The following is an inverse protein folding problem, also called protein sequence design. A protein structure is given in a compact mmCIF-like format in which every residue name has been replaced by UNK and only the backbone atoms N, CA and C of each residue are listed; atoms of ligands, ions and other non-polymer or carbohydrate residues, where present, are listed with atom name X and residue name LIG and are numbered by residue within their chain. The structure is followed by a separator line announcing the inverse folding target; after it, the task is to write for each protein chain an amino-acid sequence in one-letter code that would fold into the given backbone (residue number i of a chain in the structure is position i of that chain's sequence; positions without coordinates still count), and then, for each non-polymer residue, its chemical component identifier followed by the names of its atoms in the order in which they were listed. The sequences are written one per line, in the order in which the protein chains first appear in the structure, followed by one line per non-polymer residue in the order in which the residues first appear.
data_IF_795281511230
#
_entry.id   IF_795281511230
#
_cell.length_a   1.000
_cell.length_b   1.000
_cell.length_c   1.000
_cell.angle_alpha   90.00
_cell.angle_beta   90.00
_cell.angle_gamma   90.00
#
_symmetry.space_group_name_H-M   'P 1'
#
loop_
_entity.id
_entity.type
_entity.pdbx_description
1 polymer ?
#
# COMPACT_ATOMS: atom_id res chain seq x y z
N UNK A 1 -0.63 -18.34 27.12
CA UNK A 1 0.34 -18.12 26.34
C UNK A 1 -0.50 -16.60 26.04
N UNK A 2 0.87 -15.47 26.54
CA UNK A 2 0.10 -14.81 26.24
C UNK A 2 0.03 -13.96 24.43
N UNK A 3 -0.84 -13.81 23.29
CA UNK A 3 -0.88 -13.48 22.06
C UNK A 3 -0.26 -12.19 22.16
N UNK A 4 1.30 -12.29 21.08
CA UNK A 4 1.79 -11.29 20.83
C UNK A 4 0.97 -10.37 19.55
N UNK A 5 0.50 -9.11 20.79
CA UNK A 5 -0.69 -8.36 19.90
C UNK A 5 0.73 -6.93 18.55
N UNK A 6 0.43 -6.98 17.71
CA UNK A 6 1.31 -5.95 16.64
C UNK A 6 0.22 -5.26 16.05
N UNK A 7 0.70 -3.98 16.26
CA UNK A 7 -0.05 -2.64 16.25
C UNK A 7 0.13 -2.30 14.74
N UNK A 8 -0.53 -2.08 13.79
CA UNK A 8 -0.85 -1.82 12.59
C UNK A 8 -1.24 -0.61 11.84
N UNK A 9 -0.98 -0.09 11.41
CA UNK A 9 -1.87 1.67 10.65
C UNK A 9 -2.13 1.29 9.06
N UNK A 10 -3.18 1.19 9.19
CA UNK A 10 -3.53 1.17 7.62
C UNK A 10 -4.34 2.47 7.02
N UNK A 11 -3.85 2.84 5.72
CA UNK A 11 -4.27 3.83 5.16
C UNK A 11 -5.07 3.77 3.83
N UNK A 12 -5.75 2.31 4.01
CA UNK A 12 -6.86 1.80 3.01
C UNK A 12 -8.19 1.50 3.65
N UNK A 13 -9.59 1.69 3.19
CA UNK A 13 -10.65 1.39 3.85
C UNK A 13 -10.76 0.37 4.40
N UNK A 14 -11.04 -0.21 5.08
CA UNK A 14 -11.54 -1.77 5.89
C UNK A 14 -12.21 -2.45 5.06
N UNK A 15 -13.22 -1.76 4.39
CA UNK A 15 -14.25 -2.69 3.23
C UNK A 15 -13.63 -3.03 2.57
N UNK A 16 -11.88 -2.58 2.13
CA UNK A 16 -11.57 -2.79 0.56
C UNK A 16 -10.88 -4.40 0.80
N UNK A 17 -10.77 -4.80 2.00
CA UNK A 17 -10.47 -6.00 2.76
C UNK A 17 -11.14 -6.79 2.46
N UNK A 18 -12.72 -6.59 3.85
CA UNK A 18 -14.20 -7.33 3.98
C UNK A 18 -14.75 -7.87 1.99
N UNK A 19 -14.49 -6.78 1.53
CA UNK A 19 -15.27 -6.54 0.06
C UNK A 19 -14.10 -8.09 -0.73
N UNK A 20 -13.35 -8.42 -0.56
CA UNK A 20 -12.74 -9.49 -0.89
C UNK A 20 -12.60 -10.73 -0.46
N UNK A 21 -13.01 -10.85 0.86
CA UNK A 21 -13.23 -11.85 1.96
C UNK A 21 -11.93 -12.08 2.63
N UNK A 22 -11.33 -10.67 2.82
CA UNK A 22 -9.80 -10.95 3.97
C UNK A 22 -10.61 -10.68 5.49
N UNK A 23 -10.43 -11.38 6.43
CA UNK A 23 -10.41 -10.96 7.21
C UNK A 23 -8.76 -10.58 8.22
N UNK A 24 -8.65 -9.56 9.05
CA UNK A 24 -7.16 -9.75 9.98
C UNK A 24 -7.30 -10.67 10.40
N UNK A 25 -6.10 -11.34 10.66
CA UNK A 25 -5.53 -12.12 11.95
C UNK A 25 -5.90 -11.56 13.40
N UNK A 26 -6.38 -12.62 14.38
CA UNK A 26 -6.54 -11.87 15.50
C UNK A 26 -4.88 -11.48 16.23
N UNK A 27 -4.04 -11.53 15.95
CA UNK A 27 -2.75 -11.32 16.51
C UNK A 27 -2.39 -9.94 16.38
N UNK A 28 -3.71 -9.34 15.21
CA UNK A 28 -3.20 -7.72 14.70
C UNK A 28 -3.95 -6.58 15.21
N UNK A 29 -3.37 -6.01 16.19
CA UNK A 29 -4.71 -4.71 15.98
C UNK A 29 -4.17 -3.68 14.81
N UNK A 30 -5.53 -3.69 14.34
CA UNK A 30 -5.21 -2.67 12.96
C UNK A 30 -5.99 -1.26 13.32
N UNK A 31 -4.95 -0.31 13.06
CA UNK A 31 -6.07 1.08 13.13
C UNK A 31 -6.14 1.39 11.39
N UNK A 32 -7.43 1.85 10.94
CA UNK A 32 -7.95 2.35 9.53
C UNK A 32 -8.13 4.16 9.90
N UNK A 33 -7.79 5.10 8.72
CA UNK A 33 -7.42 5.45 9.14
C UNK A 33 -7.17 6.61 7.22
N UNK A 34 -7.54 7.57 7.15
CA UNK A 34 -7.72 8.30 5.92
C UNK A 34 -5.85 8.80 5.62
N UNK A 35 -5.22 9.09 4.95
CA UNK A 35 -4.12 9.53 4.19
C UNK A 35 -3.73 10.56 4.60
N UNK A 36 -5.01 11.43 4.37
CA UNK A 36 -4.67 12.98 4.95
C UNK A 36 -5.32 12.98 6.48
N UNK A 37 -5.48 11.75 7.59
CA UNK A 37 -5.65 12.02 8.73
C UNK A 37 -4.61 13.02 9.57
N UNK A 38 -5.18 13.82 10.52
CA UNK A 38 -4.05 14.66 11.07
C UNK A 38 -3.01 13.86 12.16
N UNK A 39 -3.72 12.56 12.57
CA UNK A 39 -2.94 12.05 13.75
C UNK A 39 -2.36 10.54 12.94
N UNK A 40 -1.73 10.64 11.70
CA UNK A 40 -1.49 9.90 11.34
C UNK A 40 0.25 9.71 11.73
N UNK A 41 0.64 10.74 11.33
CA UNK A 41 2.18 11.08 12.26
C UNK A 41 2.52 10.43 13.20
N UNK A 42 1.32 10.61 14.42
CA UNK A 42 1.27 10.53 15.69
C UNK A 42 1.31 8.43 15.73
N UNK A 43 0.36 8.01 15.05
CA UNK A 43 0.23 6.92 14.93
C UNK A 43 1.16 5.94 14.32
N UNK A 44 1.44 6.48 13.70
CA UNK A 44 2.86 5.50 12.05
C UNK A 44 3.92 5.50 13.58
N UNK A 45 4.33 6.43 14.54
CA UNK A 45 5.26 6.13 15.27
C UNK A 45 5.49 5.02 16.19
N UNK A 46 4.02 4.64 16.52
CA UNK A 46 3.74 3.89 17.71
C UNK A 46 3.26 2.18 16.93
N UNK A 47 3.25 2.85 15.58
CA UNK A 47 3.40 0.98 14.96
C UNK A 47 3.85 0.32 14.65
N UNK A 48 3.90 -0.89 14.44
CA UNK A 48 4.71 -1.72 14.47
C UNK A 48 4.80 -1.91 12.63
N UNK A 49 3.85 -1.71 12.19
CA UNK A 49 3.12 -2.13 10.26
C UNK A 49 2.46 -0.68 10.05
N UNK A 50 3.21 -0.22 8.43
CA UNK A 50 2.35 0.88 8.08
C UNK A 50 1.71 0.04 6.89
N UNK A 51 0.28 0.11 6.24
CA UNK A 51 -0.33 -0.23 4.81
C UNK A 51 -0.78 1.02 4.41
N UNK A 52 -0.10 0.98 3.06
CA UNK A 52 -0.67 2.19 1.93
C UNK A 52 -1.29 1.99 1.13
N UNK A 53 -1.88 2.80 0.57
CA UNK A 53 -2.22 2.50 -1.14
C UNK A 53 -1.11 2.52 -1.89
N UNK A 54 -1.49 1.98 -3.20
CA UNK A 54 -0.56 2.27 -4.70
C UNK A 54 -0.47 3.92 -5.19
N UNK A 55 -1.33 4.61 -4.94
CA UNK A 55 -1.46 6.27 -5.27
C UNK A 55 -1.78 6.96 -3.97
N UNK A 56 -1.21 7.98 -4.21
CA UNK A 56 -1.09 8.98 -2.83
C UNK A 56 -0.17 9.78 -2.99
N UNK A 57 0.27 10.75 -2.12
CA UNK A 57 1.54 11.61 -1.94
C UNK A 57 2.21 10.62 -1.43
N UNK A 58 3.74 11.60 -1.99
CA UNK A 58 5.30 10.90 -1.17
C UNK A 58 5.13 11.11 0.09
N UNK A 59 5.24 9.76 0.86
CA UNK A 59 6.22 9.68 2.31
C UNK A 59 7.32 9.84 2.28
N UNK A 60 7.23 11.21 3.55
CA UNK A 60 8.54 11.72 3.67
C UNK A 60 9.25 10.50 5.12
N UNK A 61 10.31 10.36 4.45
CA UNK A 61 11.65 9.59 5.43
C UNK A 61 11.31 10.20 6.72
N UNK A 62 11.31 11.26 6.92
CA UNK A 62 11.34 12.04 8.53
C UNK A 62 10.03 11.47 9.10
N UNK A 63 9.28 11.23 8.65
CA UNK A 63 8.00 10.21 8.96
C UNK A 63 8.71 9.23 10.08
N UNK A 64 9.41 8.34 9.74
CA UNK A 64 9.44 6.80 9.94
C UNK A 64 10.91 7.27 10.90
N UNK A 65 11.36 8.38 11.13
CA UNK A 65 12.68 8.54 12.30
C UNK A 65 12.03 8.04 13.43
N UNK A 66 12.59 7.02 14.49
CA UNK A 66 11.93 7.21 15.93
C UNK A 66 10.76 6.44 15.91
N UNK A 67 10.40 5.62 14.78
CA UNK A 67 9.37 4.88 14.99
C UNK A 67 9.70 3.86 15.21
N UNK A 68 8.37 2.72 15.92
CA UNK A 68 8.24 1.13 15.70
C UNK A 68 8.02 0.96 14.18
N UNK A 69 7.88 0.91 13.71
CA UNK A 69 7.60 0.93 12.32
C UNK A 69 8.93 -0.08 11.54
N UNK A 70 8.52 -1.23 11.43
CA UNK A 70 9.67 -2.42 10.77
C UNK A 70 9.15 -2.99 9.68
N UNK A 71 7.95 -2.55 9.06
CA UNK A 71 7.35 -3.16 7.69
C UNK A 71 6.36 -1.67 6.85
N UNK A 72 6.92 -1.54 5.78
CA UNK A 72 5.72 -1.12 5.07
C UNK A 72 5.23 -1.76 4.06
N UNK A 73 3.72 -2.43 4.27
CA UNK A 73 3.15 -2.78 2.96
C UNK A 73 2.61 -1.70 2.11
N UNK A 74 2.78 -2.02 0.54
CA UNK A 74 2.50 -1.57 -0.25
C UNK A 74 1.16 -2.25 -1.20
N UNK A 75 0.37 -2.00 -0.92
CA UNK A 75 -0.93 -2.67 -2.07
C UNK A 75 -1.24 -2.04 -3.51
N UNK A 76 0.31 -2.03 -4.11
CA UNK A 76 0.19 -1.68 -5.37
C UNK A 76 1.71 -2.48 -5.73
N UNK A 77 1.92 -1.91 -7.31
CA UNK A 77 3.26 -2.62 -7.58
C UNK A 77 4.44 -1.72 -7.25
N UNK A 78 4.09 0.01 -7.82
CA UNK A 78 4.82 0.49 -7.21
C UNK A 78 5.28 1.04 -6.19
N UNK A 79 6.97 1.40 -5.63
CA UNK A 79 6.99 1.38 -3.84
C UNK A 79 7.69 2.80 -4.14
N UNK A 80 7.54 4.11 -5.10
CA UNK A 80 8.05 5.04 -5.44
C UNK A 80 7.52 6.47 -4.59
N UNK A 81 6.32 5.98 -3.83
CA UNK A 81 5.85 6.72 -2.56
C UNK A 81 6.52 6.53 -1.52
N UNK A 82 7.59 5.78 -1.04
CA UNK A 82 8.61 5.92 -0.05
C UNK A 82 9.88 6.14 -0.73
N UNK A 83 10.76 6.96 0.34
CA UNK A 83 11.96 7.17 0.16
C UNK A 83 13.01 6.35 0.31
N UNK A 84 13.36 5.23 -0.47
CA UNK A 84 14.04 3.80 -0.50
C UNK A 84 15.60 4.11 0.22
N UNK A 85 15.92 5.44 0.24
CA UNK A 85 17.27 5.53 0.98
C UNK A 85 17.04 5.54 2.71
N UNK A 86 15.85 6.38 2.87
CA UNK A 86 15.98 6.41 4.41
C UNK A 86 14.83 5.47 4.42
N UNK A 87 14.45 4.38 3.83
CA UNK A 87 13.75 2.53 4.19
C UNK A 87 15.31 1.85 4.50
N UNK A 88 16.43 1.81 3.75
CA UNK A 88 17.28 1.13 4.08
C UNK A 88 18.04 1.89 4.81
N UNK A 89 18.34 2.84 5.16
CA UNK A 89 19.03 3.59 6.28
C UNK A 89 18.04 3.27 7.81
N UNK A 90 16.84 3.29 8.05
CA UNK A 90 16.39 2.71 9.09
C UNK A 90 16.02 1.93 9.08
N UNK A 91 16.33 0.53 8.42
CA UNK A 91 15.90 -0.71 8.15
C UNK A 91 14.61 -1.43 8.19
N UNK A 92 13.94 -0.61 7.48
CA UNK A 92 12.12 -0.85 6.88
C UNK A 92 12.20 -1.45 6.13
N UNK A 93 11.68 -2.69 6.31
CA UNK A 93 11.42 -3.67 5.44
C UNK A 93 10.50 -3.56 4.44
N UNK A 94 10.52 -3.01 2.94
CA UNK A 94 9.41 -2.52 2.18
C UNK A 94 8.75 -4.04 1.59
N UNK A 95 7.57 -4.12 1.38
CA UNK A 95 6.75 -5.38 0.83
C UNK A 95 5.84 -4.20 -0.47
N UNK A 96 5.19 -5.00 -1.48
CA UNK A 96 4.72 -4.89 -2.61
C UNK A 96 3.74 -5.78 -3.31
N UNK A 97 3.08 -5.74 -3.85
CA UNK A 97 2.34 -6.58 -4.75
C UNK A 97 2.94 -6.49 -6.38
N UNK A 98 4.16 -7.05 -6.55
CA UNK A 98 4.84 -7.07 -7.81
C UNK A 98 4.20 -8.30 -8.70
N UNK A 99 3.88 -7.62 -9.78
CA UNK A 99 3.26 -8.62 -11.05
C UNK A 99 1.59 -9.11 -10.83
N UNK A 100 1.39 -8.29 -9.61
CA UNK A 100 -0.35 -8.22 -9.00
C UNK A 100 -1.24 -8.35 -10.45
N UNK A 101 -0.99 -7.02 -11.42
CA UNK A 101 -1.90 -7.00 -12.61
C UNK A 101 -1.04 -6.83 -13.70
N UNK A 102 -0.11 -8.01 -13.75
CA UNK A 102 0.47 -8.40 -15.23
C UNK A 102 -0.16 -8.84 -16.06
N UNK A 103 -1.31 -9.91 -16.31
CA UNK A 103 -2.21 -10.43 -17.37
C UNK A 103 -3.40 -9.56 -17.62
N UNK A 104 -3.96 -8.15 -16.50
CA UNK A 104 -4.63 -7.50 -16.54
C UNK A 104 -3.83 -6.38 -17.36
N UNK A 105 -2.80 -6.12 -17.53
CA UNK A 105 -1.79 -4.87 -17.92
C UNK A 105 -1.66 -5.27 -19.71
N UNK A 106 -1.12 -6.92 -19.91
CA UNK A 106 -1.09 -7.35 -21.20
C UNK A 106 -2.58 -7.35 -21.94
N UNK A 107 -3.40 -7.81 -21.54
CA UNK A 107 -4.86 -7.60 -21.79
C UNK A 107 -5.21 -6.08 -22.47
N UNK A 108 -5.11 -5.30 -21.22
CA UNK A 108 -5.18 -3.73 -21.49
C UNK A 108 -4.36 -3.31 -23.12
N UNK A 109 -2.98 -3.72 -22.84
CA UNK A 109 -2.24 -3.51 -23.84
C UNK A 109 -2.47 -3.76 -25.71
N UNK A 110 -2.72 -4.93 -25.67
CA UNK A 110 -3.56 -5.42 -26.78
C UNK A 110 -4.56 -5.10 -27.21
N UNK A 111 -5.74 -4.75 -26.33
CA UNK A 111 -6.45 -4.39 -26.18
C UNK A 111 -6.58 -2.78 -27.00
N UNK A 112 -5.87 -2.19 -26.37
CA UNK A 112 -5.71 -0.67 -26.50
C UNK A 112 -4.97 -0.57 -28.06
N UNK A 113 -4.13 -1.36 -28.69
CA UNK A 113 -2.94 -1.61 -30.04
C UNK A 113 -4.25 -1.40 -31.18
N UNK A 114 -4.76 -2.42 -30.65
CA UNK A 114 -5.82 -2.64 -31.58
C UNK A 114 -7.04 -1.54 -31.89
N UNK A 115 -7.58 -1.05 -30.61
CA UNK A 115 -8.35 0.06 -30.84
C UNK A 115 -7.61 0.95 -31.37
N UNK A 116 -6.72 1.52 -31.50
CA UNK A 116 -5.89 2.67 -31.68
C UNK A 116 -5.70 2.42 -33.32
N UNK A 117 -5.33 0.89 -33.62
CA UNK A 117 -5.02 0.69 -34.68
C UNK A 117 -5.75 0.23 -36.26
N UNK A 118 -6.99 -0.09 -35.66
CA UNK A 118 -8.06 -0.08 -36.41
C UNK A 118 -9.16 1.15 -36.03
N UNK A 119 -9.25 1.86 -35.12
CA UNK A 119 -9.71 2.76 -34.92
C UNK A 119 -10.85 2.95 -34.49
N UNK A 120 -11.47 2.11 -33.59
CA UNK A 120 -12.49 0.98 -33.32
C UNK A 120 -13.37 2.05 -32.66
N UNK A 121 -12.55 3.00 -31.87
CA UNK A 121 -13.46 3.68 -30.70
C UNK A 121 -13.84 4.79 -31.96
N UNK A 122 -13.82 5.22 -33.34
CA UNK A 122 -14.67 5.83 -33.99
C UNK A 122 -14.86 5.08 -35.13
N UNK A 123 -15.52 4.06 -34.60
CA UNK A 123 -15.99 3.51 -36.56
C UNK A 123 -17.41 3.73 -36.47
N UNK A 124 -18.12 5.12 -35.69
CA UNK A 124 -19.40 5.53 -36.30
C UNK A 124 -20.21 5.67 -37.73
#
# INVERSE_FOLDING_TARGET
MLVKTYSVVCLRPEADFLKVGVTPPGQLSITYISPDDRNMPVLVKQAHALVIPAVGPKLKGALFQDSAVRLVQVTGAGVDRLDEAAMKKLGIVVANVAGGSNSALAEYVVACALVLHRRIAWAD
#
